data_IF_798016824846
#
_entry.id   IF_798016824846
#
_cell.length_a   1.000
_cell.length_b   1.000
_cell.length_c   1.000
_cell.angle_alpha   90.00
_cell.angle_beta   90.00
_cell.angle_gamma   90.00
#
_symmetry.space_group_name_H-M   'P 1'
#
loop_
_entity.id
_entity.type
_entity.pdbx_description
1 polymer ?
#
# COMPACT_ATOMS: atom_id res chain seq x y z
N UNK A 1 16.24 3.03 31.30
CA UNK A 1 16.72 2.46 30.15
C UNK A 1 15.82 1.40 28.92
N UNK A 2 14.79 1.04 30.34
CA UNK A 2 13.85 0.28 29.64
C UNK A 2 12.36 0.63 29.01
N UNK A 3 12.50 1.71 29.37
CA UNK A 3 11.13 2.79 29.28
C UNK A 3 11.53 3.77 28.10
N UNK A 4 12.15 4.32 28.11
CA UNK A 4 12.39 5.40 26.65
C UNK A 4 12.07 4.53 25.43
N UNK A 5 13.16 3.32 25.65
CA UNK A 5 13.34 2.48 24.32
C UNK A 5 12.14 1.93 23.92
N UNK A 6 11.37 1.64 24.75
CA UNK A 6 9.60 0.79 24.21
C UNK A 6 9.03 1.99 24.04
N UNK A 7 9.31 3.17 24.49
CA UNK A 7 8.18 4.61 24.23
C UNK A 7 8.98 4.91 22.09
N UNK A 8 10.13 4.61 22.39
CA UNK A 8 10.49 4.65 20.93
C UNK A 8 10.09 3.75 20.12
N UNK A 9 10.46 2.80 20.02
CA UNK A 9 9.59 1.60 19.50
C UNK A 9 7.99 1.72 19.45
N UNK A 10 7.15 2.40 20.15
CA UNK A 10 5.72 2.30 19.82
C UNK A 10 5.76 3.22 19.15
N UNK A 11 6.52 4.72 18.77
CA UNK A 11 6.18 5.68 18.55
C UNK A 11 6.54 5.52 17.11
N UNK A 12 7.92 4.82 16.63
CA UNK A 12 8.74 4.25 15.09
C UNK A 12 7.60 3.72 15.15
N UNK A 13 6.35 2.14 15.51
CA UNK A 13 5.68 1.39 14.84
C UNK A 13 4.81 2.92 14.45
N UNK A 14 4.01 3.15 15.43
CA UNK A 14 3.16 4.44 14.98
C UNK A 14 3.35 5.51 14.00
N UNK A 15 4.59 6.10 13.97
CA UNK A 15 4.75 6.34 12.28
C UNK A 15 4.55 5.53 11.67
N UNK A 16 5.70 4.45 11.68
CA UNK A 16 5.84 3.52 10.09
C UNK A 16 3.81 3.12 9.97
N UNK A 17 3.12 2.99 11.04
CA UNK A 17 1.45 2.75 10.65
C UNK A 17 1.07 4.32 10.00
N UNK A 18 1.67 4.86 10.07
CA UNK A 18 1.31 6.73 9.50
C UNK A 18 1.81 6.55 8.12
N UNK A 19 2.84 6.33 8.13
CA UNK A 19 3.27 6.07 6.87
C UNK A 19 3.72 4.51 5.94
N UNK A 20 2.93 3.74 6.53
CA UNK A 20 2.35 2.37 5.67
C UNK A 20 0.81 3.17 5.93
N UNK A 21 0.25 4.29 5.77
CA UNK A 21 -0.98 4.01 5.46
C UNK A 21 -0.89 3.90 3.62
N UNK A 22 -0.95 3.21 3.43
CA UNK A 22 -0.86 2.55 2.08
C UNK A 22 -1.90 0.94 1.71
N UNK A 23 -2.09 0.50 3.32
CA UNK A 23 -2.94 -0.45 3.21
C UNK A 23 -3.73 -0.05 4.79
N UNK A 24 -5.15 -0.42 4.34
CA UNK A 24 -6.39 0.81 4.75
C UNK A 24 -6.84 -0.41 6.00
N UNK A 25 -6.79 0.35 7.10
CA UNK A 25 -7.95 0.32 8.31
C UNK A 25 -7.65 1.12 9.56
N UNK A 26 -7.29 2.10 9.95
CA UNK A 26 -7.68 2.55 11.48
C UNK A 26 -9.14 3.87 11.30
N UNK A 27 -9.67 3.30 11.95
CA UNK A 27 -10.91 4.62 12.60
C UNK A 27 -9.88 5.62 13.41
N UNK A 28 -9.30 6.57 12.77
CA UNK A 28 -8.90 7.15 13.26
C UNK A 28 -8.35 8.64 12.80
N UNK A 29 -8.78 9.57 13.07
CA UNK A 29 -8.70 11.09 12.40
C UNK A 29 -7.49 10.85 11.42
N UNK A 30 -7.82 10.92 10.08
CA UNK A 30 -6.77 11.05 9.06
C UNK A 30 -5.81 12.01 9.39
N UNK A 31 -4.84 12.53 9.91
CA UNK A 31 -4.12 13.87 10.21
C UNK A 31 -3.54 13.90 8.58
N UNK A 32 -3.10 13.29 7.65
CA UNK A 32 -2.60 13.30 6.09
C UNK A 32 -3.82 12.56 5.55
N UNK A 33 -4.25 13.47 4.28
CA UNK A 33 -4.87 12.49 3.42
C UNK A 33 -4.22 11.60 2.51
N UNK A 34 -4.75 10.74 1.02
CA UNK A 34 -4.06 9.76 0.63
C UNK A 34 -3.68 10.76 -0.77
N UNK A 35 -3.43 12.51 -0.32
CA UNK A 35 -3.14 13.46 -1.59
C UNK A 35 -1.98 13.92 -1.11
N UNK A 36 -0.90 13.32 -0.44
CA UNK A 36 0.24 13.95 -0.63
C UNK A 36 0.90 13.50 -2.01
N UNK A 37 0.51 14.62 -2.61
CA UNK A 37 0.80 14.76 -4.04
C UNK A 37 2.88 14.92 -4.08
N UNK A 38 3.48 14.01 -4.55
CA UNK A 38 4.73 13.85 -5.20
C UNK A 38 5.96 13.42 -3.83
N UNK A 39 6.81 12.56 -5.28
CA UNK A 39 7.86 11.61 -4.14
C UNK A 39 8.73 12.19 -3.34
N UNK A 40 8.48 13.79 -3.24
CA UNK A 40 9.51 14.70 -2.27
C UNK A 40 8.66 14.77 -0.87
N UNK A 41 7.59 14.66 -0.94
CA UNK A 41 7.14 14.62 0.50
C UNK A 41 7.15 13.20 0.70
N UNK A 42 6.90 12.27 0.25
CA UNK A 42 7.56 10.55 1.07
C UNK A 42 8.82 10.99 1.28
N UNK A 43 9.76 11.07 0.80
CA UNK A 43 11.59 11.00 0.82
C UNK A 43 11.65 12.22 1.83
N UNK A 44 10.69 13.30 2.28
CA UNK A 44 10.76 14.07 3.29
C UNK A 44 10.31 13.24 4.63
N UNK A 45 9.57 12.58 4.23
CA UNK A 45 8.64 12.03 5.59
C UNK A 45 9.66 10.93 5.97
N UNK A 46 10.24 10.02 5.27
CA UNK A 46 11.32 8.84 5.73
C UNK A 46 12.75 9.96 6.22
N UNK A 47 13.24 10.41 5.58
CA UNK A 47 14.09 10.97 5.98
C UNK A 47 14.07 11.43 7.57
N UNK A 48 13.02 12.03 8.09
CA UNK A 48 12.38 12.69 9.07
C UNK A 48 12.44 11.79 10.28
N UNK A 49 12.09 9.97 9.76
CA UNK A 49 11.66 9.01 10.62
C UNK A 49 13.18 8.39 11.06
N UNK A 50 14.31 8.60 9.99
CA UNK A 50 15.73 7.93 9.90
C UNK A 50 16.61 8.94 11.07
N UNK A 51 16.17 10.36 10.74
CA UNK A 51 17.03 10.79 11.71
C UNK A 51 16.19 10.70 13.28
N UNK A 52 14.57 10.36 13.72
CA UNK A 52 14.12 10.62 14.80
C UNK A 52 14.74 9.15 15.35
N UNK A 53 14.88 8.00 14.74
CA UNK A 53 15.29 6.56 15.26
C UNK A 53 16.43 6.90 15.45
N UNK A 54 17.33 7.42 14.69
CA UNK A 54 18.59 7.97 15.56
C UNK A 54 18.80 8.80 16.76
N UNK A 55 18.20 9.74 16.83
CA UNK A 55 18.06 10.85 17.90
C UNK A 55 17.69 10.38 19.07
N UNK A 56 16.72 9.44 18.83
CA UNK A 56 15.95 8.60 20.19
C UNK A 56 17.23 7.38 20.15
N UNK A 57 17.89 6.73 19.51
CA UNK A 57 18.78 5.91 19.81
C UNK A 57 19.94 6.73 20.81
N UNK A 58 20.09 7.44 20.52
CA UNK A 58 21.32 8.82 20.95
C UNK A 58 21.15 9.34 22.63
N UNK A 59 19.95 9.18 22.69
CA UNK A 59 19.43 9.68 23.86
C UNK A 59 19.06 11.09 24.12
N UNK A 60 18.74 11.71 23.12
CA UNK A 60 18.43 13.26 23.11
C UNK A 60 16.94 13.49 22.39
N UNK A 61 15.96 12.62 23.18
CA UNK A 61 14.40 12.80 23.32
C UNK A 61 14.04 13.89 23.84
N UNK A 62 14.49 14.62 24.70
CA UNK A 62 13.86 15.66 25.61
C UNK A 62 13.48 16.89 24.66
N UNK A 63 13.28 16.97 23.53
CA UNK A 63 12.80 18.00 22.51
C UNK A 63 12.06 17.73 21.69
N UNK A 64 11.91 16.63 21.40
CA UNK A 64 11.13 15.80 20.31
C UNK A 64 10.22 16.43 19.69
N UNK A 65 8.72 16.14 20.70
CA UNK A 65 7.75 16.68 19.98
C UNK A 65 7.79 18.09 19.99
N UNK A 66 8.40 18.92 20.59
CA UNK A 66 8.87 20.56 19.88
C UNK A 66 9.48 20.45 18.68
N UNK A 67 10.20 19.56 18.21
CA UNK A 67 11.06 19.41 17.19
C UNK A 67 9.98 19.38 15.75
N UNK A 68 9.51 17.98 16.10
CA UNK A 68 7.77 17.52 15.05
C UNK A 68 7.06 18.95 14.89
N UNK A 69 6.56 19.58 16.00
CA UNK A 69 5.88 21.08 15.89
C UNK A 69 6.44 21.42 15.21
N UNK A 70 7.94 22.34 15.32
CA UNK A 70 8.54 23.04 14.69
C UNK A 70 8.93 22.51 13.13
N UNK A 71 9.05 21.38 12.76
CA UNK A 71 8.94 20.97 11.16
C UNK A 71 7.64 20.86 10.24
N UNK A 72 6.60 20.59 11.39
CA UNK A 72 5.32 20.70 10.78
C UNK A 72 4.98 22.51 10.23
N UNK A 73 5.41 23.29 11.39
CA UNK A 73 5.19 24.63 11.33
C UNK A 73 6.33 25.25 10.24
N UNK A 74 7.11 24.95 9.74
CA UNK A 74 7.96 25.14 8.99
C UNK A 74 7.67 24.64 7.49
N UNK A 75 7.17 23.40 7.33
CA UNK A 75 6.42 22.42 6.40
C UNK A 75 5.42 23.73 6.11
N UNK A 76 4.09 23.85 6.88
CA UNK A 76 3.33 24.91 6.64
C UNK A 76 3.15 26.25 6.29
N UNK A 77 4.49 26.97 6.55
CA UNK A 77 5.10 27.94 5.52
C UNK A 77 5.62 28.62 4.38
N UNK A 78 5.92 26.84 4.56
CA UNK A 78 6.67 26.36 2.79
C UNK A 78 5.28 26.49 2.26
N UNK A 79 4.58 25.64 2.30
CA UNK A 79 3.41 25.42 1.72
C UNK A 79 2.74 26.94 1.45
N UNK A 80 2.50 27.87 2.25
CA UNK A 80 1.99 28.91 2.34
C UNK A 80 2.82 29.97 1.32
N UNK A 81 4.32 29.70 1.54
CA UNK A 81 5.27 30.80 0.47
C UNK A 81 4.83 30.08 -0.98
N UNK A 82 4.79 28.68 -0.88
CA UNK A 82 4.56 27.66 -2.52
C UNK A 82 3.37 28.81 -2.86
N UNK A 83 2.43 28.52 -1.94
CA UNK A 83 0.99 29.23 -2.59
C UNK A 83 1.06 30.01 -3.25
N UNK A 84 1.68 31.38 -2.56
CA UNK A 84 1.79 32.51 -2.74
C UNK A 84 3.02 32.77 -3.74
N UNK A 85 4.05 32.15 -4.06
CA UNK A 85 4.99 32.23 -5.03
C UNK A 85 4.25 31.69 -6.55
N UNK A 86 3.70 30.57 -6.46
CA UNK A 86 3.03 29.73 -7.08
C UNK A 86 2.20 30.50 -7.92
N UNK A 87 2.00 30.82 -9.12
CA UNK A 87 0.81 31.40 -9.55
C UNK A 87 -0.40 30.47 -9.74
N UNK A 88 -1.34 31.41 -9.64
CA UNK A 88 -2.65 30.58 -9.44
C UNK A 88 -2.63 29.50 -10.77
N UNK A 89 -1.95 29.85 -11.97
CA UNK A 89 -1.34 28.83 -13.42
C UNK A 89 -1.30 27.25 -12.42
N UNK A 90 -0.91 27.38 -11.49
CA UNK A 90 -0.99 25.50 -11.33
C UNK A 90 -2.52 25.39 -10.25
N UNK A 91 -3.67 26.16 -10.35
CA UNK A 91 -4.91 25.53 -9.75
C UNK A 91 -5.59 26.05 -11.14
N UNK A 92 -4.82 26.80 -12.47
CA UNK A 92 -5.76 26.16 -13.23
C UNK A 92 -5.94 24.97 -13.34
N UNK A 93 -7.07 24.35 -13.37
CA UNK A 93 -8.02 22.86 -14.11
C UNK A 93 -7.58 23.71 -15.47
N UNK A 94 -6.66 22.88 -16.53
CA UNK A 94 -6.39 23.31 -17.50
C UNK A 94 -7.56 23.69 -18.48
N UNK A 95 -8.31 24.40 -18.47
CA UNK A 95 -9.49 24.88 -19.37
C UNK A 95 -9.80 24.50 -20.88
N UNK A 96 -9.86 23.15 -20.91
CA UNK A 96 -9.74 22.54 -22.14
C UNK A 96 -11.14 22.78 -22.63
N UNK A 97 -10.47 23.33 -23.84
CA UNK A 97 -12.00 23.44 -24.78
C UNK A 97 -11.49 22.68 -26.38
N UNK A 98 -12.92 22.44 -27.05
CA UNK A 98 -13.02 21.44 -28.31
C UNK A 98 -12.25 22.31 -29.23
N UNK A 99 -12.25 23.78 -29.36
CA UNK A 99 -11.65 24.48 -30.42
C UNK A 99 -10.01 24.58 -30.30
N UNK A 100 -9.60 23.83 -29.22
CA UNK A 100 -8.47 24.39 -28.89
C UNK A 100 -7.49 23.00 -29.62
N UNK A 101 -8.16 21.77 -29.77
CA UNK A 101 -7.66 20.76 -30.20
C UNK A 101 -8.42 19.39 -29.13
N UNK A 102 -7.40 18.28 -29.32
CA UNK A 102 -7.88 17.34 -28.46
C UNK A 102 -7.41 17.11 -27.07
N UNK A 103 -7.43 16.52 -26.10
CA UNK A 103 -6.86 16.67 -24.48
C UNK A 103 -5.62 16.09 -24.64
N UNK A 104 -4.82 16.90 -24.04
CA UNK A 104 -4.11 16.24 -23.46
C UNK A 104 -4.11 14.68 -22.28
N UNK A 105 -3.19 13.77 -22.62
CA UNK A 105 -3.26 12.82 -21.31
C UNK A 105 -3.86 13.37 -19.75
N UNK A 106 -3.10 14.72 -19.27
CA UNK A 106 -3.12 15.10 -18.27
C UNK A 106 -4.78 15.29 -18.04
N UNK A 107 -4.88 16.74 -19.15
CA UNK A 107 -6.85 17.20 -18.98
C UNK A 107 -7.84 15.76 -19.18
N UNK A 108 -7.55 15.11 -19.96
CA UNK A 108 -8.43 13.84 -20.26
C UNK A 108 -8.08 13.19 -18.53
N UNK A 109 -7.46 12.51 -18.12
CA UNK A 109 -7.20 12.07 -16.57
C UNK A 109 -7.57 12.84 -15.53
N UNK A 110 -7.74 14.58 -15.71
CA UNK A 110 -8.54 15.09 -14.47
C UNK A 110 -10.12 15.08 -15.00
N UNK A 111 -10.48 14.97 -16.05
CA UNK A 111 -11.97 14.06 -16.01
C UNK A 111 -12.05 12.88 -16.00
N UNK A 112 -11.22 12.12 -15.18
CA UNK A 112 -11.48 10.77 -14.62
C UNK A 112 -11.76 9.82 -16.21
N UNK A 113 -11.47 10.42 -17.37
CA UNK A 113 -12.17 9.09 -18.62
C UNK A 113 -13.20 9.77 -18.98
N UNK A 114 -14.02 10.20 -18.17
CA UNK A 114 -15.63 10.34 -18.49
C UNK A 114 -15.91 11.15 -19.64
N UNK A 115 -15.07 11.82 -20.64
CA UNK A 115 -15.53 12.81 -21.21
C UNK A 115 -13.98 12.16 -22.72
N UNK A 116 -15.08 13.00 -23.77
CA UNK A 116 -14.29 13.06 -25.00
C UNK A 116 -13.04 13.47 -25.34
N UNK A 117 -12.18 12.68 -25.48
CA UNK A 117 -11.01 14.25 -25.98
C UNK A 117 -10.97 14.93 -26.66
N UNK A 118 -11.70 14.42 -27.72
CA UNK A 118 -11.96 15.51 -28.86
C UNK A 118 -12.93 16.71 -28.96
N UNK A 119 -14.31 16.11 -28.45
CA UNK A 119 -15.64 17.22 -28.25
C UNK A 119 -16.24 17.53 -27.13
N UNK A 120 -15.51 16.47 -25.55
CA UNK A 120 -15.78 16.84 -24.53
C UNK A 120 -17.02 16.33 -24.10
N UNK A 121 -17.96 15.80 -24.96
CA UNK A 121 -19.18 15.23 -24.36
C UNK A 121 -19.01 14.06 -23.63
N UNK A 122 -20.00 13.91 -22.68
CA UNK A 122 -20.08 13.10 -21.40
C UNK A 122 -21.07 11.77 -21.57
N UNK A 123 -21.75 12.06 -22.53
CA UNK A 123 -23.42 11.28 -22.52
C UNK A 123 -22.76 10.34 -24.13
N UNK A 124 -22.18 10.70 -24.81
CA UNK A 124 -21.85 9.75 -26.35
C UNK A 124 -20.66 9.26 -26.01
N UNK A 125 -20.41 8.31 -25.24
CA UNK A 125 -19.70 7.51 -25.24
C UNK A 125 -19.66 6.07 -25.11
N UNK A 126 -18.51 5.39 -26.17
CA UNK A 126 -18.89 3.85 -25.72
C UNK A 126 -17.64 3.37 -25.78
N UNK A 127 -17.44 1.99 -24.73
CA UNK A 127 -16.14 1.46 -24.66
C UNK A 127 -16.60 -0.20 -25.36
N UNK A 128 -15.27 -0.64 -25.37
CA UNK A 128 -15.51 -2.47 -25.96
C UNK A 128 -14.94 -2.86 -24.36
N UNK A 129 -14.59 -4.17 -24.72
CA UNK A 129 -13.85 -4.93 -23.86
C UNK A 129 -12.73 -4.57 -23.49
N UNK A 130 -12.14 -4.87 -22.42
CA UNK A 130 -10.94 -4.17 -21.87
C UNK A 130 -10.02 -5.56 -22.04
N UNK A 131 -8.66 -5.25 -22.97
CA UNK A 131 -7.87 -6.57 -23.00
C UNK A 131 -6.69 -5.89 -22.35
N UNK A 132 -6.12 -7.12 -21.39
CA UNK A 132 -5.33 -6.95 -20.32
C UNK A 132 -4.14 -8.02 -20.64
N UNK A 133 -2.42 -7.13 -20.54
CA UNK A 133 -1.51 -8.24 -20.44
C UNK A 133 -1.08 -7.10 -19.22
N UNK A 134 0.02 -8.64 -18.49
CA UNK A 134 1.27 -7.76 -17.57
C UNK A 134 1.00 -6.61 -17.05
N UNK A 135 0.27 -6.36 -15.97
CA UNK A 135 0.07 -4.91 -15.50
C UNK A 135 -0.60 -3.62 -16.11
N UNK A 136 -1.11 -3.88 -16.97
CA UNK A 136 -1.56 -3.19 -18.16
C UNK A 136 -3.14 -3.25 -17.95
N UNK A 137 -3.91 -2.87 -18.35
CA UNK A 137 -4.80 -3.60 -19.60
C UNK A 137 -5.29 -1.66 -20.35
N UNK A 138 -5.59 -2.42 -21.63
CA UNK A 138 -6.58 -0.82 -22.71
C UNK A 138 -7.62 -1.49 -22.74
N UNK A 139 -8.75 -0.62 -22.84
CA UNK A 139 -9.79 -0.47 -23.74
C UNK A 139 -10.21 0.83 -24.61
N UNK A 140 -10.82 -0.28 -25.93
CA UNK A 140 -11.06 0.65 -26.95
C UNK A 140 -12.35 1.60 -26.82
N UNK A 141 -12.40 2.52 -27.13
CA UNK A 141 -13.05 3.54 -26.90
C UNK A 141 -13.62 4.53 -28.01
N UNK A 142 -14.95 4.88 -28.00
CA UNK A 142 -15.38 5.54 -29.11
C UNK A 142 -16.51 6.78 -28.77
N UNK A 143 -16.86 8.09 -29.55
CA UNK A 143 -17.71 8.84 -29.01
C UNK A 143 -18.58 9.10 -30.46
N UNK A 144 -20.31 9.04 -30.26
CA UNK A 144 -20.93 9.15 -31.37
C UNK A 144 -21.25 10.30 -31.42
N UNK A 145 -21.08 11.88 -30.98
CA UNK A 145 -21.01 12.82 -31.26
C UNK A 145 -20.61 13.60 -32.19
N UNK A 146 -18.81 13.19 -32.18
CA UNK A 146 -17.86 13.32 -33.31
C UNK A 146 -17.07 12.54 -33.65
N UNK A 147 -17.59 10.71 -33.42
CA UNK A 147 -17.39 10.21 -34.49
C UNK A 147 -15.72 9.77 -33.70
N UNK A 148 -15.10 10.24 -32.54
CA UNK A 148 -13.70 10.18 -32.27
C UNK A 148 -13.37 8.83 -32.05
N UNK A 149 -12.34 8.22 -32.04
CA UNK A 149 -12.18 6.72 -31.10
C UNK A 149 -10.48 7.15 -30.82
N UNK A 150 -10.69 6.39 -29.57
CA UNK A 150 -9.02 6.45 -28.69
C UNK A 150 -9.01 5.19 -27.80
N UNK A 151 -7.84 4.64 -27.06
CA UNK A 151 -7.25 3.72 -26.55
C UNK A 151 -7.48 4.20 -24.76
N UNK A 152 -8.32 3.84 -23.93
CA UNK A 152 -7.99 3.80 -22.66
C UNK A 152 -6.86 3.19 -22.20
N UNK A 153 -6.04 3.55 -21.54
CA UNK A 153 -4.56 3.50 -20.89
C UNK A 153 -5.14 3.21 -19.10
N UNK A 154 -4.72 1.76 -18.97
CA UNK A 154 -4.69 1.48 -17.07
C UNK A 154 -3.55 0.99 -16.66
N UNK A 155 -3.49 1.03 -15.69
CA UNK A 155 -2.16 -0.05 -14.96
C UNK A 155 -2.05 -0.13 -13.76
N UNK A 156 -2.04 -1.59 -13.52
CA UNK A 156 -2.54 -2.43 -12.06
C UNK A 156 -2.06 -1.61 -10.59
N UNK A 157 -2.63 -1.08 -10.00
CA UNK A 157 -2.32 -0.59 -9.31
C UNK A 157 -2.03 -1.25 -7.85
N UNK A 158 -2.80 -2.50 -7.72
CA UNK A 158 -2.48 -3.02 -6.38
C UNK A 158 -3.59 -3.88 -6.68
N UNK A 159 -3.88 -4.77 -5.51
CA UNK A 159 -5.02 -5.56 -4.80
C UNK A 159 -5.34 -5.40 -3.32
N UNK A 160 -7.04 -5.56 -2.92
CA UNK A 160 -7.81 -5.15 -1.90
C UNK A 160 -8.94 -6.14 -1.85
N UNK A 161 -9.32 -6.49 -0.66
CA UNK A 161 -9.81 -6.98 -0.35
C UNK A 161 -10.22 -8.83 -0.61
N UNK A 162 -8.96 -8.94 -0.58
CA UNK A 162 -8.53 -10.83 -1.05
C UNK A 162 -9.56 -11.45 0.06
N UNK A 163 -10.49 -12.22 -0.55
CA UNK A 163 -11.00 -13.59 0.12
C UNK A 163 -9.97 -14.77 -0.08
N UNK A 164 -9.76 -15.68 0.84
CA UNK A 164 -9.51 -16.62 1.33
C UNK A 164 -7.63 -16.38 0.99
N UNK A 165 -7.06 -17.33 0.59
CA UNK A 165 -5.76 -17.97 0.63
C UNK A 165 -5.09 -18.71 1.51
N UNK A 166 -3.88 -18.58 1.95
CA UNK A 166 -3.24 -19.72 2.40
C UNK A 166 -3.15 -18.85 4.09
N UNK A 167 -3.80 -19.66 4.82
CA UNK A 167 -3.57 -19.59 6.53
C UNK A 167 -2.84 -19.66 7.58
N UNK A 168 -1.94 -18.85 7.63
CA UNK A 168 -0.63 -18.25 8.38
C UNK A 168 -0.44 -18.92 9.73
N UNK A 169 -2.02 -18.15 10.33
CA UNK A 169 -2.30 -18.77 11.63
C UNK A 169 -2.62 -20.27 11.64
N UNK A 170 -3.45 -21.25 10.78
CA UNK A 170 -3.37 -22.11 10.58
C UNK A 170 -2.03 -23.18 10.89
N UNK A 171 -1.21 -22.71 9.50
CA UNK A 171 0.19 -23.45 9.52
C UNK A 171 0.87 -23.07 10.97
N UNK A 172 0.63 -21.90 11.16
CA UNK A 172 1.50 -21.84 12.53
C UNK A 172 1.43 -22.54 13.83
N UNK A 173 -0.17 -22.99 14.19
CA UNK A 173 -0.85 -23.87 14.52
C UNK A 173 -0.39 -25.69 14.90
N UNK A 174 -0.30 -25.78 13.26
CA UNK A 174 0.26 -27.10 13.40
C UNK A 174 1.99 -27.03 13.38
N UNK A 175 2.50 -26.14 13.23
CA UNK A 175 4.09 -26.49 13.19
C UNK A 175 4.47 -26.18 15.00
N UNK A 176 3.40 -25.34 15.41
CA UNK A 176 4.07 -25.39 16.84
C UNK A 176 3.48 -26.41 17.56
N UNK A 177 2.44 -27.23 17.14
CA UNK A 177 1.66 -28.05 17.92
C UNK A 177 2.87 -29.25 17.66
N UNK A 178 3.75 -29.49 16.41
CA UNK A 178 4.94 -30.35 16.24
C UNK A 178 5.88 -30.06 16.97
N UNK A 179 6.58 -28.83 17.17
CA UNK A 179 7.40 -28.19 18.15
C UNK A 179 7.47 -28.45 19.50
N UNK A 180 6.28 -28.32 19.94
CA UNK A 180 5.48 -28.46 21.30
C UNK A 180 6.04 -30.58 21.33
N UNK A 181 5.33 -31.11 20.95
CA UNK A 181 5.45 -32.75 21.06
C UNK A 181 6.53 -32.84 20.68
N UNK A 182 7.65 -32.53 19.51
CA UNK A 182 8.79 -32.99 19.98
C UNK A 182 9.98 -32.39 20.45
N UNK A 183 9.65 -31.71 21.18
CA UNK A 183 10.47 -31.00 22.65
C UNK A 183 10.01 -32.49 23.94
N UNK A 184 8.54 -32.02 23.85
CA UNK A 184 7.52 -33.37 24.91
C UNK A 184 8.50 -34.68 24.87
N UNK A 185 8.08 -35.26 23.55
CA UNK A 185 8.49 -36.79 23.68
C UNK A 185 9.99 -36.77 22.92
N UNK A 186 10.98 -35.92 23.09
CA UNK A 186 12.98 -36.28 22.74
C UNK A 186 12.55 -36.59 20.90
N UNK A 187 11.55 -36.28 19.87
CA UNK A 187 11.70 -36.46 18.53
C UNK A 187 12.34 -35.57 18.29
N UNK A 188 13.10 -35.49 17.20
CA UNK A 188 13.62 -34.43 15.72
C UNK A 188 12.81 -35.16 14.65
N UNK A 189 12.48 -33.41 13.52
CA UNK A 189 11.94 -33.64 12.30
C UNK A 189 12.75 -34.00 11.76
N UNK A 190 13.66 -34.75 11.11
CA UNK A 190 14.52 -35.24 10.19
C UNK A 190 14.19 -34.73 8.22
N UNK A 191 13.87 -34.25 7.59
CA UNK A 191 13.38 -34.22 6.22
C UNK A 191 12.12 -33.88 6.08
N UNK A 192 11.64 -34.07 4.76
CA UNK A 192 10.59 -33.59 4.40
C UNK A 192 9.19 -34.60 4.31
N UNK A 193 9.71 -35.37 4.09
CA UNK A 193 8.56 -36.65 4.40
C UNK A 193 8.22 -36.34 5.70
N UNK A 194 9.37 -36.82 6.55
CA UNK A 194 9.14 -36.81 8.08
C UNK A 194 8.35 -35.86 8.68
N UNK A 195 8.40 -34.68 7.83
CA UNK A 195 7.95 -33.30 8.09
C UNK A 195 6.46 -33.21 7.78
N UNK A 196 6.07 -33.71 6.88
CA UNK A 196 4.71 -34.09 6.82
C UNK A 196 3.83 -35.26 7.63
N UNK A 197 4.67 -36.25 7.79
CA UNK A 197 3.81 -37.18 8.54
C UNK A 197 3.15 -36.90 10.10
N UNK A 198 4.54 -36.10 10.48
CA UNK A 198 4.07 -35.75 11.79
C UNK A 198 2.97 -34.60 11.97
N UNK A 199 2.78 -33.33 10.76
CA UNK A 199 2.15 -32.65 10.50
C UNK A 199 0.88 -33.10 10.17
N UNK A 200 0.77 -34.02 9.79
CA UNK A 200 -1.09 -34.87 9.25
C UNK A 200 -1.43 -35.49 10.65
N UNK A 201 -0.36 -35.34 11.89
CA UNK A 201 -1.54 -36.37 12.70
C UNK A 201 -1.58 -34.72 13.87
N UNK A 202 -0.78 -34.00 13.80
CA UNK A 202 -1.09 -32.29 14.14
C UNK A 202 -2.07 -32.20 13.77
N UNK A 203 -2.37 -32.05 12.09
CA UNK A 203 -3.64 -31.72 12.03
C UNK A 203 -4.93 -32.48 12.30
N UNK A 204 -4.96 -33.68 12.29
CA UNK A 204 -6.03 -34.60 13.07
C UNK A 204 -5.94 -34.07 14.02
N UNK A 205 -5.29 -33.72 15.31
CA UNK A 205 -4.92 -33.32 16.38
C UNK A 205 -5.81 -32.45 16.12
N UNK A 206 -5.68 -30.99 15.97
CA UNK A 206 -6.08 -29.86 15.64
C UNK A 206 -7.32 -29.80 15.35
N UNK A 207 -7.68 -30.18 14.25
CA UNK A 207 -8.95 -30.36 13.59
C UNK A 207 -9.09 -29.37 12.38
N UNK A 208 -7.65 -29.40 11.62
CA UNK A 208 -7.14 -28.63 10.75
C UNK A 208 -7.03 -29.04 9.49
N UNK A 209 -7.77 -28.22 8.43
CA UNK A 209 -7.64 -28.88 7.06
C UNK A 209 -6.14 -28.28 6.17
N UNK A 210 -5.24 -27.99 6.09
CA UNK A 210 -4.11 -27.79 5.21
C UNK A 210 -4.24 -27.53 4.08
N UNK A 211 -4.40 -27.29 3.33
CA UNK A 211 -3.96 -27.09 1.84
C UNK A 211 -2.43 -27.54 1.02
N UNK A 212 -3.03 -27.89 -0.03
CA UNK A 212 -0.98 -28.03 -0.48
C UNK A 212 -0.24 -27.16 -0.14
N UNK A 213 -0.02 -25.86 -0.39
CA UNK A 213 0.39 -24.76 -0.36
C UNK A 213 0.85 -24.40 1.15
N UNK A 214 0.23 -24.69 2.12
CA UNK A 214 0.06 -24.53 3.23
C UNK A 214 0.65 -25.46 4.21
N UNK A 215 0.61 -27.33 3.99
CA UNK A 215 1.51 -28.15 4.08
C UNK A 215 2.88 -27.29 3.64
N UNK A 216 3.10 -27.05 2.87
CA UNK A 216 4.28 -27.04 1.85
C UNK A 216 5.44 -25.52 2.99
N UNK A 217 4.38 -25.17 3.26
CA UNK A 217 4.90 -23.81 3.93
C UNK A 217 5.27 -24.37 5.34
N UNK A 218 4.56 -25.31 6.29
CA UNK A 218 4.31 -25.64 7.31
C UNK A 218 5.38 -26.74 7.21
N UNK A 219 5.47 -27.83 6.74
CA UNK A 219 7.22 -28.00 6.26
C UNK A 219 8.38 -27.70 6.18
N UNK A 220 8.41 -26.48 5.66
CA UNK A 220 9.55 -25.57 5.26
C UNK A 220 10.21 -24.80 6.81
N UNK A 221 8.91 -24.28 7.62
CA UNK A 221 9.24 -23.90 9.05
C UNK A 221 9.40 -25.00 9.86
N UNK A 222 9.10 -26.07 9.52
CA UNK A 222 9.96 -27.16 10.54
C UNK A 222 11.52 -27.64 10.47
N UNK A 223 11.72 -27.24 8.76
CA UNK A 223 12.91 -28.14 8.44
C UNK A 223 13.53 -26.67 8.46
N UNK A 224 13.73 -25.31 9.08
CA UNK A 224 14.09 -24.50 9.36
C UNK A 224 14.72 -24.26 10.83
#
# INVERSE_FOLDING_TARGET
MNQAVKLAGSIADRLNAAVRIRDGSAEGETFFSADLHGYAAQAAAKELVENWITAVAEGNSDHLLADVDQVIAKLAKFKEQVQSILPAANAQVDTWSPIAGAMTDKQYVAHQGCRCPSCGSSEDLSGDSFNADGGTASQEMGCSACEASWSDLYVLRGYSELEGGISIEDVDCAVEDVKSRSKQHGFSVTGEEHAKEVLEDSCDILGLDLSEPEIKLAVAKLLS
#
